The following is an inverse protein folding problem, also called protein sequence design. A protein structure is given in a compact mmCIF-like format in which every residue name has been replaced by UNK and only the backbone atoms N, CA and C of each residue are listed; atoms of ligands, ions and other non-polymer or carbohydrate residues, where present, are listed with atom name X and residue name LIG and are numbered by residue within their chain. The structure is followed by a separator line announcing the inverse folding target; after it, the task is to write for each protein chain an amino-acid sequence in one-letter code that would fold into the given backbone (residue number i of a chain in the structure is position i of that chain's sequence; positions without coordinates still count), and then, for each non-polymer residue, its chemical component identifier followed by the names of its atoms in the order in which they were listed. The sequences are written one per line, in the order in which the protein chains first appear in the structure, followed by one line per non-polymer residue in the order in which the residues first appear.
data_IF_108844442805
#
_entry.id   IF_108844442805
#
_cell.length_a   1.000
_cell.length_b   1.000
_cell.length_c   1.000
_cell.angle_alpha   90.00
_cell.angle_beta   90.00
_cell.angle_gamma   90.00
#
_symmetry.space_group_name_H-M   'P 1'
#
loop_
_entity.id
_entity.type
_entity.pdbx_description
1 polymer ?
#
# COMPACT_ATOMS: atom_id res chain seq x y z
N UNK A 1 23.97 -46.60 12.86
CA UNK A 1 24.20 -45.68 12.70
C UNK A 1 22.97 -45.09 11.15
N UNK A 2 22.23 -44.86 10.99
CA UNK A 2 21.26 -44.31 9.92
C UNK A 2 21.84 -42.67 9.54
N UNK A 3 22.68 -42.84 8.46
CA UNK A 3 23.21 -41.35 7.89
C UNK A 3 21.99 -40.29 8.29
N UNK A 4 22.24 -39.08 8.72
CA UNK A 4 21.41 -38.14 7.86
C UNK A 4 21.68 -37.86 6.40
N UNK A 5 20.35 -37.87 5.95
CA UNK A 5 20.32 -37.65 4.46
C UNK A 5 20.54 -35.73 4.43
N UNK A 6 21.58 -35.55 4.06
CA UNK A 6 21.81 -33.91 3.45
C UNK A 6 20.85 -33.61 3.21
N UNK A 7 20.40 -32.61 4.54
CA UNK A 7 18.81 -31.48 4.06
C UNK A 7 19.53 -30.47 2.46
N UNK A 8 19.32 -30.70 1.14
CA UNK A 8 19.39 -29.41 0.92
C UNK A 8 18.69 -28.41 1.01
N UNK A 9 19.34 -27.15 0.89
CA UNK A 9 18.70 -26.04 1.24
C UNK A 9 19.44 -25.03 0.02
N UNK A 10 18.21 -23.78 -0.11
CA UNK A 10 18.34 -22.89 -0.57
C UNK A 10 18.93 -21.73 0.01
N UNK A 11 19.95 -21.21 -0.19
CA UNK A 11 20.74 -20.31 -0.22
C UNK A 11 20.72 -19.03 -1.30
N UNK A 12 19.90 -17.87 -1.01
CA UNK A 12 19.83 -16.80 -2.11
C UNK A 12 21.09 -16.36 -2.49
N UNK A 13 21.84 -16.14 -3.85
CA UNK A 13 22.81 -15.90 -4.46
C UNK A 13 22.95 -14.38 -4.34
N UNK A 14 23.86 -13.41 -4.56
CA UNK A 14 23.85 -11.81 -4.70
C UNK A 14 23.04 -11.81 -6.25
N UNK A 15 22.27 -11.16 -6.27
CA UNK A 15 21.04 -10.17 -7.71
C UNK A 15 22.22 -9.68 -8.46
N UNK A 16 23.47 -9.22 -8.15
CA UNK A 16 24.43 -8.97 -9.40
C UNK A 16 25.20 -10.43 -10.19
N UNK A 17 25.18 -11.43 -9.35
CA UNK A 17 25.37 -12.69 -9.96
C UNK A 17 24.56 -13.56 -10.40
N UNK A 18 22.98 -12.95 -10.61
CA UNK A 18 22.15 -13.57 -11.36
C UNK A 18 22.00 -13.44 -12.75
N UNK A 19 21.81 -14.40 -13.71
CA UNK A 19 21.36 -14.41 -14.80
C UNK A 19 19.41 -14.02 -14.71
N UNK A 20 19.05 -13.20 -15.27
CA UNK A 20 17.44 -12.78 -15.42
C UNK A 20 16.82 -13.14 -16.65
N UNK A 21 16.25 -14.35 -16.60
CA UNK A 21 15.43 -14.26 -17.90
C UNK A 21 14.37 -14.52 -17.42
N UNK A 22 13.07 -13.88 -18.35
CA UNK A 22 11.94 -13.66 -18.25
C UNK A 22 11.58 -14.15 -19.84
N UNK A 23 10.28 -15.06 -19.18
CA UNK A 23 9.84 -15.84 -20.91
C UNK A 23 8.70 -14.79 -21.52
N UNK A 24 8.67 -14.49 -22.54
CA UNK A 24 7.46 -13.92 -23.61
C UNK A 24 6.79 -13.38 -22.73
N UNK A 25 5.29 -14.34 -22.15
CA UNK A 25 4.59 -13.98 -21.20
C UNK A 25 4.98 -13.15 -20.19
N UNK A 26 5.54 -13.35 -19.29
CA UNK A 26 5.87 -12.32 -18.64
C UNK A 26 6.62 -11.11 -18.77
N UNK A 27 7.27 -11.05 -19.91
CA UNK A 27 7.57 -9.91 -20.41
C UNK A 27 6.77 -8.80 -21.05
N UNK A 28 5.35 -9.59 -21.79
CA UNK A 28 4.44 -9.30 -22.13
C UNK A 28 3.60 -8.28 -21.19
N UNK A 29 3.50 -9.30 -19.95
CA UNK A 29 2.58 -8.97 -18.65
C UNK A 29 3.10 -7.23 -18.51
N UNK A 30 4.75 -7.38 -17.85
CA UNK A 30 5.55 -6.19 -17.62
C UNK A 30 5.52 -5.38 -18.19
N UNK A 31 4.50 -5.41 -19.71
CA UNK A 31 5.39 -4.06 -20.42
C UNK A 31 3.64 -3.73 -20.68
N UNK A 32 2.19 -4.44 -20.24
CA UNK A 32 0.98 -3.80 -20.13
C UNK A 32 0.75 -3.41 -18.70
N UNK A 33 1.07 -3.96 -17.81
CA UNK A 33 1.55 -3.19 -16.07
C UNK A 33 1.71 -1.88 -16.44
N UNK A 34 3.19 -2.05 -17.30
CA UNK A 34 3.83 -0.64 -17.27
C UNK A 34 3.10 0.47 -17.70
N UNK A 35 2.47 0.63 -18.73
CA UNK A 35 1.83 1.04 -19.99
C UNK A 35 0.22 1.28 -19.06
N UNK A 36 -0.36 0.70 -18.50
CA UNK A 36 -1.40 0.66 -17.56
C UNK A 36 -1.09 1.76 -16.57
N UNK A 37 -0.20 1.67 -15.93
CA UNK A 37 0.34 2.36 -14.32
C UNK A 37 0.38 3.87 -15.00
N UNK A 38 1.61 4.54 -16.30
CA UNK A 38 1.83 5.45 -16.85
C UNK A 38 0.22 5.96 -16.95
N UNK A 39 -0.60 5.17 -18.06
CA UNK A 39 -1.72 5.92 -18.31
C UNK A 39 -2.92 6.13 -17.39
N UNK A 40 -3.11 5.63 -15.75
CA UNK A 40 -3.37 5.85 -14.71
C UNK A 40 -3.19 6.92 -13.90
N UNK A 41 -1.49 7.05 -14.29
CA UNK A 41 -0.74 8.18 -13.21
C UNK A 41 -1.54 9.42 -14.25
N UNK A 42 -1.71 9.22 -15.57
CA UNK A 42 -1.54 10.32 -16.30
C UNK A 42 -3.36 11.10 -16.22
N UNK A 43 -4.82 9.96 -16.14
CA UNK A 43 -5.74 10.29 -15.81
C UNK A 43 -6.26 10.67 -14.66
N UNK A 44 -5.29 10.41 -13.16
CA UNK A 44 -5.33 10.90 -12.13
C UNK A 44 -5.12 12.13 -12.40
N UNK A 45 -3.77 12.58 -12.91
CA UNK A 45 -2.87 14.02 -12.90
C UNK A 45 -4.12 15.17 -14.01
N UNK A 46 -4.86 14.70 -14.30
CA UNK A 46 -6.02 15.43 -15.48
C UNK A 46 -7.42 15.51 -14.27
N UNK A 47 -7.62 15.10 -13.38
CA UNK A 47 -8.75 14.91 -12.75
C UNK A 47 -8.48 15.87 -11.79
N UNK A 48 -9.82 16.32 -11.18
CA UNK A 48 -9.90 17.35 -10.83
C UNK A 48 -9.97 17.02 -8.93
N UNK A 49 -10.19 15.88 -8.80
CA UNK A 49 -10.29 15.29 -7.52
C UNK A 49 -9.07 14.41 -7.41
N UNK A 50 -8.07 14.52 -8.66
CA UNK A 50 -6.64 13.56 -8.34
C UNK A 50 -5.95 13.40 -7.34
N UNK A 51 -5.85 14.38 -6.75
CA UNK A 51 -5.25 14.19 -5.03
C UNK A 51 -5.81 13.99 -4.04
N UNK A 52 -7.40 13.94 -4.27
CA UNK A 52 -8.02 13.22 -2.93
C UNK A 52 -8.10 11.35 -3.67
N UNK A 53 -7.80 10.84 -4.92
CA UNK A 53 -8.26 9.83 -5.21
C UNK A 53 -6.61 9.44 -4.75
N UNK A 54 -5.57 9.89 -4.90
CA UNK A 54 -4.52 9.06 -4.44
C UNK A 54 -4.55 9.01 -3.18
N UNK A 55 -4.95 9.71 -2.46
CA UNK A 55 -5.53 9.57 -1.41
C UNK A 55 -6.09 8.34 -0.53
N UNK A 56 -7.16 8.08 -1.66
CA UNK A 56 -8.15 7.06 -1.35
C UNK A 56 -7.12 5.91 -1.52
N UNK A 57 -6.80 5.49 -2.92
CA UNK A 57 -6.30 4.20 -3.41
C UNK A 57 -5.20 3.92 -2.12
N UNK A 58 -4.35 4.90 -1.44
CA UNK A 58 -3.61 4.71 -1.08
C UNK A 58 -3.79 3.89 1.18
N UNK A 59 -4.95 4.10 0.83
CA UNK A 59 -5.60 3.70 2.22
C UNK A 59 -5.82 2.71 1.93
N UNK A 60 -6.94 2.40 0.20
CA UNK A 60 -6.96 0.73 -0.32
C UNK A 60 -5.57 -0.12 0.26
N UNK A 61 -4.36 0.47 -0.42
CA UNK A 61 -3.03 -0.27 -0.49
C UNK A 61 -2.80 -0.43 1.29
N UNK A 62 -2.85 0.52 1.77
CA UNK A 62 -2.78 -0.14 3.45
C UNK A 62 -3.65 -1.04 4.05
N UNK A 63 -4.82 -1.18 3.70
CA UNK A 63 -5.75 -2.17 4.48
C UNK A 63 -5.28 -3.18 3.76
N UNK A 64 -5.14 -3.62 2.30
CA UNK A 64 -4.83 -4.92 2.34
C UNK A 64 -3.76 -5.53 2.27
N UNK A 65 -2.49 -4.42 2.60
CA UNK A 65 -1.26 -4.69 2.81
C UNK A 65 -1.63 -5.24 4.10
N UNK A 66 -1.88 -4.97 5.08
CA UNK A 66 -2.07 -5.47 6.53
C UNK A 66 -2.99 -6.80 6.56
N UNK A 67 -4.08 -7.00 5.28
CA UNK A 67 -4.72 -7.67 5.54
C UNK A 67 -3.90 -9.59 4.77
N UNK A 68 -2.92 -9.19 3.74
CA UNK A 68 -1.92 -10.34 3.59
C UNK A 68 -1.27 -10.86 4.71
N UNK A 69 -0.84 -9.71 6.07
CA UNK A 69 -0.12 -10.14 6.99
C UNK A 69 -1.46 -11.18 8.09
N UNK A 70 -2.72 -11.30 7.74
CA UNK A 70 -3.91 -12.30 8.62
C UNK A 70 -4.43 -11.17 9.41
N UNK A 71 -4.27 -9.83 9.14
CA UNK A 71 -4.91 -9.24 10.13
C UNK A 71 -5.96 -8.49 9.56
N UNK A 72 -7.39 -8.03 10.05
CA UNK A 72 -8.11 -7.36 9.60
C UNK A 72 -8.66 -5.69 10.17
N UNK A 73 -8.29 -4.44 9.47
CA UNK A 73 -8.63 -3.57 9.86
C UNK A 73 -9.88 -3.06 9.59
N UNK A 74 -10.27 -1.83 10.03
CA UNK A 74 -11.30 -1.30 10.19
C UNK A 74 -11.36 -0.27 8.73
N UNK A 75 -11.78 -0.36 8.08
CA UNK A 75 -11.62 0.78 7.14
C UNK A 75 -12.16 2.13 7.61
N UNK A 76 -13.63 1.74 7.94
CA UNK A 76 -13.93 3.68 8.47
C UNK A 76 -13.20 4.09 9.99
N UNK A 77 -12.72 3.16 10.37
CA UNK A 77 -12.01 3.70 11.52
C UNK A 77 -10.54 4.42 11.24
N UNK A 78 -10.14 3.85 10.04
CA UNK A 78 -8.68 4.10 9.33
C UNK A 78 -8.96 5.51 8.69
N UNK A 79 -10.14 5.76 8.14
CA UNK A 79 -10.51 6.84 7.60
C UNK A 79 -10.59 8.19 8.43
N UNK A 80 -11.00 7.84 9.65
CA UNK A 80 -11.33 8.64 10.72
C UNK A 80 -10.35 9.12 11.53
N UNK A 81 -9.28 8.15 12.13
CA UNK A 81 -7.90 8.38 12.38
C UNK A 81 -7.24 8.67 12.01
N UNK A 82 -7.35 8.79 10.64
CA UNK A 82 -6.13 9.39 9.67
C UNK A 82 -6.18 10.90 9.74
N UNK A 83 -7.31 11.52 9.76
CA UNK A 83 -7.61 12.70 9.85
C UNK A 83 -7.39 13.67 11.50
N UNK A 84 -7.08 12.73 12.11
CA UNK A 84 -7.18 13.05 13.88
C UNK A 84 -5.57 13.44 14.39
N UNK A 85 -4.97 13.33 13.03
CA UNK A 85 -3.28 13.45 13.83
C UNK A 85 -2.37 12.68 14.73
N UNK A 86 -2.00 13.40 15.23
CA UNK A 86 -1.57 12.21 16.35
C UNK A 86 -2.48 11.73 17.72
N UNK A 87 -3.35 11.61 17.25
CA UNK A 87 -4.12 10.75 18.34
C UNK A 87 -3.30 9.70 19.65
N UNK A 88 -2.89 9.94 20.66
CA UNK A 88 -2.23 8.97 21.20
C UNK A 88 -3.03 7.27 21.04
N UNK A 89 -2.03 6.47 20.61
CA UNK A 89 -2.79 4.95 20.04
C UNK A 89 -3.28 4.23 21.01
N UNK A 90 -3.37 4.78 22.58
CA UNK A 90 -3.96 4.16 23.97
C UNK A 90 -5.11 4.30 23.40
N UNK A 91 -5.29 6.01 23.05
CA UNK A 91 -6.69 6.34 23.66
C UNK A 91 -7.71 5.82 22.17
N UNK A 92 -6.92 5.54 20.98
CA UNK A 92 -7.67 4.69 20.17
C UNK A 92 -7.92 3.75 20.40
N UNK A 93 -7.67 2.64 20.98
CA UNK A 93 -7.06 1.52 21.26
C UNK A 93 -8.42 1.08 22.48
N UNK A 94 -8.68 2.06 23.44
CA UNK A 94 -9.51 2.08 24.53
C UNK A 94 -10.78 2.96 23.94
N UNK A 95 -10.66 3.95 23.07
CA UNK A 95 -12.03 4.25 22.63
C UNK A 95 -13.10 3.45 22.67
N UNK A 96 -14.63 3.81 23.35
CA UNK A 96 -15.40 2.52 23.34
C UNK A 96 -16.83 3.24 21.92
N UNK A 97 -16.09 4.46 21.34
CA UNK A 97 -16.79 5.00 20.48
C UNK A 97 -16.47 4.48 18.97
N UNK A 98 -15.33 3.49 18.93
CA UNK A 98 -15.25 2.83 17.53
C UNK A 98 -16.07 1.27 17.30
N UNK A 99 -16.88 1.03 16.98
CA UNK A 99 -17.90 -0.32 16.55
C UNK A 99 -16.57 -1.25 16.43
N UNK A 100 -15.48 -1.18 16.05
CA UNK A 100 -14.28 -2.72 16.13
C UNK A 100 -13.71 -2.80 17.16
N UNK A 101 -13.37 -4.22 17.16
CA UNK A 101 -12.99 -5.03 18.48
C UNK A 101 -11.13 -4.38 18.26
N UNK A 102 -10.87 -4.77 19.90
CA UNK A 102 -9.31 -3.97 19.56
C UNK A 102 -8.33 -5.03 18.95
N UNK A 103 -8.46 -6.05 18.58
CA UNK A 103 -7.94 -6.92 17.38
C UNK A 103 -7.69 -5.87 15.93
N UNK A 104 -9.12 -5.04 15.40
CA UNK A 104 -9.43 -4.30 14.51
C UNK A 104 -8.67 -3.26 14.56
N UNK A 105 -8.70 -2.50 15.62
CA UNK A 105 -8.39 -1.18 16.36
C UNK A 105 -6.61 -1.12 16.16
N UNK A 106 -6.18 -2.30 16.64
CA UNK A 106 -4.73 -2.38 16.43
C UNK A 106 -4.01 -2.89 14.90
N UNK A 107 -4.68 -3.92 13.73
CA UNK A 107 -4.54 -3.55 12.75
C UNK A 107 -4.81 -2.49 11.83
N UNK A 108 -5.83 -1.42 12.72
CA UNK A 108 -5.76 0.11 11.93
C UNK A 108 -4.83 0.81 12.64
N UNK A 109 -3.86 0.65 13.59
CA UNK A 109 -2.95 1.48 13.79
C UNK A 109 -1.67 0.93 13.04
N UNK A 110 -1.59 -0.26 12.51
CA UNK A 110 -0.76 -0.89 11.54
C UNK A 110 -0.90 -0.24 10.25
N UNK A 111 -1.80 -0.32 9.67
CA UNK A 111 -2.43 0.11 8.42
C UNK A 111 -2.19 2.19 8.35
N UNK A 112 -2.60 2.59 9.52
CA UNK A 112 -2.25 4.31 9.54
C UNK A 112 -0.32 4.00 9.19
N UNK A 113 0.48 3.16 9.91
CA UNK A 113 1.57 3.59 10.11
C UNK A 113 2.10 3.23 8.60
N UNK A 114 1.81 2.41 7.70
CA UNK A 114 2.13 1.84 6.57
C UNK A 114 1.69 2.83 5.83
N UNK A 115 -0.11 3.60 6.15
CA UNK A 115 -0.58 4.87 4.99
C UNK A 115 0.43 6.02 5.47
N UNK A 116 1.05 6.23 6.13
CA UNK A 116 1.92 7.58 6.71
C UNK A 116 3.59 6.99 6.36
N UNK A 117 3.81 5.96 5.98
CA UNK A 117 5.44 5.33 5.17
C UNK A 117 4.56 5.93 3.67
N UNK A 118 3.55 5.44 3.27
CA UNK A 118 3.98 5.33 1.64
C UNK A 118 3.22 7.01 1.64
N UNK A 119 2.84 7.92 2.51
CA UNK A 119 3.02 9.62 1.90
C UNK A 119 4.37 9.61 2.63
N UNK A 120 5.04 9.36 3.29
CA UNK A 120 6.60 9.59 3.37
C UNK A 120 7.56 9.01 1.96
N UNK A 121 7.26 7.96 1.66
CA UNK A 121 8.10 7.65 0.51
C UNK A 121 7.54 8.47 -0.60
N UNK A 122 6.31 9.09 -0.61
CA UNK A 122 5.61 9.74 -2.00
C UNK A 122 6.17 11.04 -1.93
N UNK A 123 6.69 11.86 -1.01
CA UNK A 123 7.33 13.05 -0.30
C UNK A 123 9.29 13.00 -0.73
N UNK A 124 9.33 11.65 -0.10
CA UNK A 124 11.09 11.61 -0.40
C UNK A 124 12.12 11.28 -0.80
N UNK A 125 11.08 10.27 -2.22
CA UNK A 125 11.48 9.68 -3.51
C UNK A 125 10.74 10.49 -4.20
N UNK A 126 12.16 10.71 -5.54
CA UNK A 126 11.95 11.32 -6.50
C UNK A 126 12.91 10.33 -7.88
N UNK A 127 12.63 10.59 -9.12
CA UNK A 127 13.12 10.76 -10.16
C UNK A 127 14.66 10.50 -10.13
N UNK A 128 15.53 9.41 -10.24
CA UNK A 128 17.01 8.98 -9.66
C UNK A 128 17.09 8.84 -8.00
N UNK A 129 16.22 8.84 -7.69
CA UNK A 129 16.93 8.70 -6.17
C UNK A 129 17.36 7.23 -5.76
N UNK A 130 18.37 7.43 -4.70
CA UNK A 130 19.48 6.79 -4.61
C UNK A 130 19.00 6.07 -3.57
N UNK A 131 19.13 4.38 -3.53
CA UNK A 131 18.39 3.76 -2.38
C UNK A 131 19.75 3.73 -2.06
N UNK A 132 19.49 3.35 -0.30
CA UNK A 132 20.30 2.78 0.60
C UNK A 132 19.98 2.09 2.25
N UNK A 133 20.71 1.37 2.44
CA UNK A 133 21.07 0.32 3.53
C UNK A 133 19.64 1.14 4.47
N UNK A 134 20.05 2.68 4.97
CA UNK A 134 19.28 3.37 5.87
C UNK A 134 18.10 3.79 5.26
N UNK A 135 17.96 4.18 4.25
CA UNK A 135 16.35 4.27 3.62
C UNK A 135 15.65 2.84 4.04
N UNK A 136 15.97 1.81 3.66
CA UNK A 136 15.27 0.40 3.60
C UNK A 136 15.05 0.66 5.40
N UNK A 137 15.77 0.61 5.85
CA UNK A 137 15.65 0.56 7.86
C UNK A 137 14.59 1.73 8.23
N UNK A 138 14.78 2.46 7.22
CA UNK A 138 13.89 3.81 7.52
C UNK A 138 12.19 3.14 6.94
N UNK A 139 12.17 2.72 5.94
CA UNK A 139 10.72 2.28 5.20
C UNK A 139 10.58 1.42 6.26
N UNK A 140 11.19 0.26 6.94
CA UNK A 140 10.95 -0.44 7.80
C UNK A 140 9.98 -0.11 9.33
N UNK A 141 11.15 0.76 9.95
CA UNK A 141 11.17 1.70 10.94
C UNK A 141 9.76 2.02 10.68
N UNK A 142 9.33 2.92 9.99
CA UNK A 142 7.96 3.73 9.72
C UNK A 142 7.02 2.59 9.58
N UNK A 143 7.29 1.38 8.89
CA UNK A 143 5.97 0.67 8.58
C UNK A 143 5.72 -0.04 10.25
N UNK A 144 6.69 -0.27 10.54
CA UNK A 144 6.20 -1.18 12.04
C UNK A 144 5.87 0.00 13.11
N UNK A 145 6.41 0.76 13.31
CA UNK A 145 7.03 1.89 14.80
C UNK A 145 6.38 3.18 14.25
N UNK A 146 5.97 3.58 13.18
CA UNK A 146 5.37 4.85 12.75
C UNK A 146 6.38 5.74 13.02
N UNK A 147 7.45 5.73 12.92
CA UNK A 147 8.63 6.03 13.48
C UNK A 147 10.00 6.33 12.60
N UNK A 148 10.80 7.34 12.53
CA UNK A 148 11.98 7.04 11.46
C UNK A 148 13.24 6.41 12.35
N UNK A 149 14.39 5.53 11.73
CA UNK A 149 14.73 4.02 11.96
C UNK A 149 15.77 4.94 13.34
N UNK A 150 16.33 5.94 12.91
CA UNK A 150 17.00 6.78 14.30
C UNK A 150 16.18 7.19 15.92
N UNK A 151 15.08 7.42 15.70
CA UNK A 151 14.07 7.45 16.75
C UNK A 151 13.66 5.57 17.52
N UNK A 152 13.62 4.81 16.51
CA UNK A 152 13.14 3.55 17.18
C UNK A 152 14.12 2.50 17.51
N UNK A 153 15.70 2.76 17.04
CA UNK A 153 16.53 2.07 16.93
C UNK A 153 16.33 0.47 16.33
N UNK A 154 15.51 0.80 15.24
CA UNK A 154 15.65 0.13 14.51
C UNK A 154 17.11 -0.67 13.72
N UNK A 155 16.87 -1.83 13.53
CA UNK A 155 18.19 -2.40 12.76
C UNK A 155 17.53 -3.42 12.13
N UNK A 156 18.79 -4.42 11.04
CA UNK A 156 18.64 -5.69 10.40
C UNK A 156 18.79 -6.73 11.46
N UNK A 157 17.99 -7.71 11.06
CA UNK A 157 18.06 -8.77 11.85
C UNK A 157 20.02 -9.23 12.31
N UNK A 158 19.96 -9.16 13.68
CA UNK A 158 20.91 -9.97 14.37
C UNK A 158 21.43 -11.60 15.16
N UNK A 159 20.03 -12.18 14.45
CA UNK A 159 20.51 -13.44 15.03
C UNK A 159 19.85 -14.21 13.50
N UNK A 160 20.29 -15.41 13.70
CA UNK A 160 19.81 -16.42 12.50
C UNK A 160 18.28 -16.36 12.49
N UNK A 161 18.06 -16.83 11.56
CA UNK A 161 16.29 -16.90 10.69
C UNK A 161 16.15 -18.33 10.74
N UNK A 162 15.54 -19.49 11.34
CA UNK A 162 15.16 -20.54 11.66
C UNK A 162 13.72 -20.62 11.03
N UNK A 163 13.33 -21.38 9.63
CA UNK A 163 11.99 -21.47 9.53
C UNK A 163 11.84 -22.86 9.69
N UNK A 164 10.39 -22.50 9.92
CA UNK A 164 9.48 -23.74 10.77
C UNK A 164 9.74 -25.00 9.87
N UNK A 165 10.04 -25.98 10.14
CA UNK A 165 9.89 -27.45 9.54
C UNK A 165 9.11 -27.73 8.93
N UNK A 166 7.46 -27.40 8.74
CA UNK A 166 6.74 -27.90 8.01
C UNK A 166 6.13 -26.53 7.25
N UNK A 167 6.88 -25.35 7.59
CA UNK A 167 6.24 -24.03 6.79
C UNK A 167 7.04 -23.43 5.52
N UNK A 168 5.76 -22.66 4.99
CA UNK A 168 6.13 -22.46 3.31
C UNK A 168 7.75 -21.91 3.04
N UNK A 169 8.66 -21.96 4.57
CA UNK A 169 9.71 -21.29 4.28
C UNK A 169 11.01 -22.53 4.56
N UNK A 170 10.08 -23.95 4.53
CA UNK A 170 11.39 -25.24 4.53
C UNK A 170 12.14 -25.33 3.15
N UNK A 171 13.60 -25.66 3.66
CA UNK A 171 14.32 -25.37 2.90
C UNK A 171 15.18 -24.17 2.37
N UNK A 172 14.55 -23.10 3.01
CA UNK A 172 15.25 -21.83 2.66
C UNK A 172 16.47 -21.48 4.05
N UNK A 173 17.61 -21.10 3.48
CA UNK A 173 18.63 -20.49 4.59
C UNK A 173 19.11 -19.41 4.26
N UNK A 174 18.59 -18.05 4.80
CA UNK A 174 18.82 -16.86 4.35
C UNK A 174 19.91 -16.63 4.83
N UNK A 175 20.96 -15.34 4.39
CA UNK A 175 22.24 -15.04 4.73
C UNK A 175 22.47 -15.35 6.19
N UNK A 176 23.77 -15.49 6.49
CA UNK A 176 23.46 -15.15 8.09
C UNK A 176 23.96 -13.73 8.61
N UNK A 177 23.70 -13.45 10.14
CA UNK A 177 23.30 -11.88 10.38
C UNK A 177 24.33 -11.29 10.28
N UNK A 178 25.63 -11.75 9.93
CA UNK A 178 27.26 -11.59 9.39
C UNK A 178 27.31 -10.85 7.94
N UNK A 179 26.98 -11.49 7.42
CA UNK A 179 26.91 -12.01 5.91
C UNK A 179 25.38 -10.81 5.45
N UNK A 180 24.59 -10.58 5.74
CA UNK A 180 23.51 -10.16 5.82
C UNK A 180 23.76 -8.78 5.22
N UNK A 181 24.63 -7.55 5.83
CA UNK A 181 24.61 -6.08 5.33
C UNK A 181 25.20 -6.26 3.52
N UNK A 182 25.99 -7.34 3.26
CA UNK A 182 26.37 -7.32 1.81
C UNK A 182 25.62 -7.91 1.08
N UNK A 183 24.01 -8.52 1.62
CA UNK A 183 23.24 -8.44 0.90
C UNK A 183 22.35 -7.24 0.74
N UNK A 184 22.16 -6.61 1.74
CA UNK A 184 21.37 -5.11 1.51
C UNK A 184 22.07 -4.11 0.82
N UNK A 185 23.57 -4.28 0.55
CA UNK A 185 23.99 -3.68 -0.31
C UNK A 185 23.77 -4.00 -1.66
N UNK A 186 23.85 -5.49 -2.01
CA UNK A 186 23.77 -5.91 -3.33
C UNK A 186 22.21 -5.69 -3.88
N UNK A 187 21.14 -5.52 -2.80
CA UNK A 187 19.95 -5.10 -3.10
C UNK A 187 19.69 -3.76 -3.44
N UNK A 188 20.47 -2.76 -2.64
CA UNK A 188 20.22 -0.66 -2.95
C UNK A 188 21.15 -1.07 -4.29
N UNK A 189 22.27 -1.35 -4.72
CA UNK A 189 22.78 -1.57 -6.21
C UNK A 189 21.71 -2.10 -7.49
N UNK A 190 21.47 -3.18 -7.02
CA UNK A 190 20.51 -3.66 -8.25
C UNK A 190 19.36 -2.63 -8.08
N UNK A 191 19.00 -2.12 -7.19
CA UNK A 191 17.15 -1.41 -7.25
C UNK A 191 17.89 0.28 -7.88
N UNK A 192 19.07 0.53 -7.53
CA UNK A 192 19.89 1.56 -8.46
C UNK A 192 20.54 1.87 -9.79
N UNK A 193 20.27 0.27 -10.39
CA UNK A 193 20.65 0.30 -11.53
C UNK A 193 18.95 0.10 -12.62
N UNK A 194 19.35 0.38 -13.35
CA UNK A 194 18.40 0.25 -14.23
C UNK A 194 18.20 -0.38 -15.69
N UNK A 195 18.54 -1.76 -15.24
CA UNK A 195 19.03 -2.73 -16.21
C UNK A 195 17.70 -3.82 -17.16
N UNK A 196 16.88 -3.44 -15.89
CA UNK A 196 15.25 -4.12 -16.74
C UNK A 196 14.51 -2.90 -16.33
N UNK A 197 13.06 -3.57 -16.58
CA UNK A 197 11.76 -2.73 -16.73
C UNK A 197 11.60 -2.26 -15.18
N UNK A 198 10.82 -1.50 -14.77
CA UNK A 198 10.66 -1.44 -13.42
C UNK A 198 9.55 -2.37 -12.48
N UNK A 199 8.64 -2.75 -13.68
CA UNK A 199 7.95 -3.62 -13.11
C UNK A 199 8.81 -5.64 -12.83
N UNK A 200 9.56 -5.33 -13.90
CA UNK A 200 9.66 -6.81 -13.99
C UNK A 200 11.23 -6.45 -12.67
N UNK A 201 12.43 -5.30 -12.56
CA UNK A 201 12.97 -5.14 -11.36
C UNK A 201 12.36 -4.72 -10.03
N UNK A 202 11.07 -4.94 -9.86
CA UNK A 202 10.40 -4.52 -8.74
C UNK A 202 10.27 -6.15 -8.26
N UNK A 203 10.03 -7.61 -9.13
CA UNK A 203 9.59 -8.19 -8.87
C UNK A 203 10.74 -9.26 -8.52
N UNK A 204 11.81 -8.60 -8.89
CA UNK A 204 12.83 -9.44 -8.54
C UNK A 204 13.71 -8.95 -7.04
N UNK A 205 13.80 -7.96 -6.96
CA UNK A 205 13.89 -7.17 -5.86
C UNK A 205 12.66 -7.21 -4.67
N UNK A 206 11.90 -7.65 -4.75
CA UNK A 206 10.54 -8.02 -3.59
C UNK A 206 11.14 -9.81 -3.45
N UNK A 207 11.51 -10.25 -4.36
CA UNK A 207 11.74 -11.84 -4.38
C UNK A 207 12.95 -12.04 -2.99
N UNK A 208 14.15 -11.31 -3.60
CA UNK A 208 15.20 -11.17 -3.02
C UNK A 208 15.02 -10.58 -1.10
N UNK A 209 14.24 -9.75 -1.64
CA UNK A 209 13.67 -9.43 -0.20
C UNK A 209 13.35 -10.36 0.74
N UNK A 210 12.49 -11.25 0.56
CA UNK A 210 11.89 -12.37 0.76
C UNK A 210 12.75 -13.79 1.15
N UNK A 211 13.76 -13.49 0.17
CA UNK A 211 14.94 -14.84 0.18
C UNK A 211 15.75 -14.17 1.35
N UNK A 212 16.28 -12.98 1.67
CA UNK A 212 17.24 -12.47 2.61
C UNK A 212 16.72 -12.10 4.28
N UNK A 213 15.38 -11.85 3.99
CA UNK A 213 14.69 -12.07 5.54
C UNK A 213 15.71 -10.93 6.00
N UNK A 214 15.70 -9.80 5.99
CA UNK A 214 16.27 -8.84 6.70
C UNK A 214 15.83 -8.29 7.96
N UNK A 215 14.92 -8.80 8.54
CA UNK A 215 13.60 -8.38 9.43
C UNK A 215 13.59 -9.58 10.34
N UNK A 216 13.10 -9.72 11.44
CA UNK A 216 12.19 -10.19 12.37
C UNK A 216 11.01 -10.43 11.66
N UNK A 217 10.37 -9.51 11.92
CA UNK A 217 8.73 -9.28 11.71
C UNK A 217 8.31 -8.05 10.79
N UNK A 218 7.25 -7.85 9.81
CA UNK A 218 6.92 -7.18 9.30
C UNK A 218 7.40 -6.27 7.93
N UNK A 219 8.41 -8.06 7.31
CA UNK A 219 9.11 -7.65 5.72
C UNK A 219 8.35 -7.55 5.01
N UNK A 220 7.22 -8.49 4.49
CA UNK A 220 6.24 -8.34 3.77
C UNK A 220 5.56 -6.82 3.33
N UNK A 221 5.24 -6.00 4.51
CA UNK A 221 5.03 -4.44 4.31
C UNK A 221 5.81 -4.23 3.64
N UNK A 222 7.29 -4.22 4.61
CA UNK A 222 8.57 -3.42 3.64
C UNK A 222 8.71 -3.38 2.41
N UNK A 223 8.92 -4.88 1.99
CA UNK A 223 9.33 -5.18 0.81
C UNK A 223 8.13 -4.53 -0.45
N UNK A 224 6.54 -4.64 0.22
CA UNK A 224 5.97 -3.95 -0.76
C UNK A 224 6.16 -2.44 -0.74
N UNK A 225 6.52 -1.91 0.15
CA UNK A 225 6.81 -0.06 0.41
C UNK A 225 7.82 0.25 -0.49
N UNK A 226 8.58 -0.66 -0.52
CA UNK A 226 9.90 -0.86 -1.49
C UNK A 226 9.78 -0.56 -2.97
N UNK A 227 8.49 -1.33 -3.12
CA UNK A 227 8.04 -1.38 -4.72
C UNK A 227 7.59 -0.37 -5.00
N UNK A 228 6.91 0.43 -4.59
CA UNK A 228 6.11 1.35 -4.45
C UNK A 228 7.49 2.78 -4.34
N UNK A 229 8.47 2.77 -3.58
CA UNK A 229 9.68 3.27 -3.92
C UNK A 229 10.58 3.43 -4.97
N UNK A 230 10.15 2.16 -5.70
CA UNK A 230 11.13 1.67 -6.93
C UNK A 230 10.09 2.48 -7.99
N UNK A 231 9.09 2.33 -7.95
CA UNK A 231 8.34 2.89 -9.30
C UNK A 231 8.40 4.05 -9.50
N UNK A 232 8.25 5.18 -7.84
CA UNK A 232 8.50 6.58 -7.97
C UNK A 232 10.17 6.77 -8.48
N UNK A 233 10.83 6.27 -8.18
CA UNK A 233 12.36 6.55 -8.33
C UNK A 233 12.57 6.17 -9.61
N UNK A 234 11.62 5.25 -10.34
CA UNK A 234 12.10 5.31 -11.62
C UNK A 234 10.80 6.43 -12.54
N UNK A 235 9.96 7.55 -12.23
CA UNK A 235 9.53 7.92 -12.61
C UNK A 235 8.01 7.65 -13.05
N UNK A 236 7.88 6.60 -12.85
CA UNK A 236 6.19 5.88 -13.40
C UNK A 236 5.33 6.36 -12.15
N UNK A 237 5.50 6.74 -11.38
CA UNK A 237 4.33 7.01 -10.34
C UNK A 237 4.61 8.84 -9.71
N UNK A 238 3.32 9.69 -9.52
CA UNK A 238 4.36 10.45 -8.45
C UNK A 238 3.86 10.40 -6.94
N UNK A 239 2.47 9.49 -7.18
CA UNK A 239 2.03 9.22 -5.52
C UNK A 239 1.73 7.17 -5.62
N UNK A 240 1.10 7.05 -4.33
CA UNK A 240 0.12 5.55 -4.83
C UNK A 240 -1.26 5.67 -5.69
N UNK A 241 -0.83 5.39 -6.63
CA UNK A 241 -2.02 4.78 -7.57
C UNK A 241 -2.34 3.94 -8.10
N UNK A 242 -1.82 2.26 -7.51
CA UNK A 242 -2.67 1.20 -7.71
C UNK A 242 -2.14 0.63 -6.49
N UNK A 243 -2.98 -0.05 -5.49
CA UNK A 243 -3.18 -0.66 -4.88
C UNK A 243 -2.54 -2.25 -4.96
N UNK A 244 -1.05 -2.18 -4.91
CA UNK A 244 -0.12 -3.56 -5.77
C UNK A 244 -0.28 -4.55 -4.14
N UNK A 245 -1.11 -4.54 -3.04
CA UNK A 245 -1.40 -5.51 -1.55
C UNK A 245 -3.04 -6.41 -2.24
N UNK A 246 -3.80 -5.71 -3.18
CA UNK A 246 -5.12 -5.66 -3.10
C UNK A 246 -5.20 -7.33 -3.88
N UNK A 247 -4.27 -7.43 -5.23
CA UNK A 247 -4.89 -8.63 -6.01
C UNK A 247 -4.41 -9.77 -4.99
N UNK A 248 -3.00 -9.81 -4.37
CA UNK A 248 -2.67 -10.76 -2.83
C UNK A 248 -3.70 -10.76 -2.35
N UNK A 249 -4.45 -9.59 -1.69
CA UNK A 249 -5.26 -9.42 -0.32
C UNK A 249 -6.40 -10.20 -1.08
N UNK A 250 -7.20 -10.25 -2.05
CA UNK A 250 -8.12 -11.23 -2.38
C UNK A 250 -7.81 -12.61 -3.26
N UNK A 251 -6.78 -12.72 -3.29
CA UNK A 251 -6.48 -13.90 -4.07
C UNK A 251 -5.26 -15.00 -3.13
N UNK A 252 -5.20 -15.15 -1.60
CA UNK A 252 -4.04 -15.14 -1.01
C UNK A 252 -4.14 -17.05 -1.09
N UNK A 253 -4.81 -17.70 -1.44
CA UNK A 253 -4.07 -19.31 -1.90
C UNK A 253 -3.59 -19.02 -3.30
N UNK A 254 -3.72 -18.17 -4.36
CA UNK A 254 -2.89 -17.91 -5.47
C UNK A 254 -1.41 -17.52 -5.07
N UNK A 255 -1.58 -15.93 -4.36
CA UNK A 255 -0.06 -15.45 -3.52
C UNK A 255 0.72 -16.60 -2.91
N UNK A 256 0.42 -17.22 -1.84
CA UNK A 256 0.99 -18.73 -1.64
C UNK A 256 1.41 -19.47 -2.71
N UNK A 257 0.87 -20.24 -3.89
CA UNK A 257 1.35 -20.74 -5.12
C UNK A 257 2.26 -20.01 -5.88
N UNK A 258 2.29 -18.71 -6.00
CA UNK A 258 3.18 -18.00 -6.60
C UNK A 258 4.68 -17.45 -6.08
N UNK A 259 4.60 -17.50 -4.57
CA UNK A 259 5.57 -16.99 -4.04
C UNK A 259 6.71 -18.61 -3.94
N UNK A 260 5.78 -19.80 -3.80
CA UNK A 260 5.93 -20.93 -3.56
C UNK A 260 5.66 -22.05 -4.32
N UNK A 261 5.68 -21.85 -6.04
CA UNK A 261 5.45 -22.87 -7.01
C UNK A 261 6.51 -23.77 -7.23
N UNK A 262 8.20 -23.80 -6.39
CA UNK A 262 8.64 -24.64 -5.93
C UNK A 262 9.10 -24.93 -4.70
N UNK A 263 9.40 -25.88 -3.71
CA UNK A 263 9.72 -25.87 -2.46
C UNK A 263 11.48 -25.05 -2.70
N UNK A 264 11.47 -24.40 -1.36
CA UNK A 264 13.16 -23.66 -1.65
C UNK A 264 13.83 -24.69 -1.98
N UNK A 265 13.91 -26.20 -1.82
CA UNK A 265 14.83 -26.81 -1.81
C UNK A 265 15.24 -27.37 -2.77
N UNK A 266 14.55 -27.29 -4.34
CA UNK A 266 13.91 -26.84 -5.51
C UNK A 266 15.07 -25.96 -6.38
N UNK A 267 15.06 -24.78 -5.42
CA UNK A 267 15.78 -23.42 -6.23
C UNK A 267 17.52 -23.68 -5.96
N UNK A 268 18.05 -24.41 -5.01
CA UNK A 268 18.85 -25.05 -5.33
C UNK A 268 19.48 -24.99 -6.86
N UNK A 269 18.71 -25.44 -7.23
CA UNK A 269 18.39 -25.64 -8.91
C UNK A 269 18.54 -24.30 -9.94
N UNK A 270 19.64 -23.90 -10.66
CA UNK A 270 19.77 -22.34 -11.30
C UNK A 270 18.15 -22.16 -12.25
N UNK A 271 18.05 -23.27 -13.10
CA UNK A 271 17.06 -23.14 -13.93
C UNK A 271 15.71 -23.13 -13.07
N UNK A 272 15.56 -24.02 -11.98
CA UNK A 272 14.32 -23.93 -11.41
C UNK A 272 13.89 -22.07 -10.50
N UNK A 273 15.30 -21.80 -10.23
CA UNK A 273 15.29 -20.90 -9.67
C UNK A 273 14.59 -19.49 -10.42
N UNK A 274 15.64 -19.57 -11.88
CA UNK A 274 15.35 -18.78 -12.98
C UNK A 274 13.20 -18.68 -12.90
N UNK A 275 12.89 -20.09 -13.37
CA UNK A 275 11.40 -20.36 -13.14
C UNK A 275 10.22 -19.98 -12.33
N UNK A 276 10.83 -19.80 -10.79
CA UNK A 276 10.52 -19.34 -10.00
C UNK A 276 10.48 -17.64 -9.77
N UNK A 277 11.31 -17.02 -9.92
CA UNK A 277 11.67 -15.96 -10.70
C UNK A 277 10.79 -15.20 -11.46
N UNK A 278 10.50 -15.93 -12.77
CA UNK A 278 9.81 -15.49 -13.64
C UNK A 278 8.68 -15.91 -13.01
N UNK A 279 8.31 -16.55 -12.49
CA UNK A 279 6.59 -17.05 -11.89
C UNK A 279 6.08 -15.69 -11.08
N UNK A 280 7.15 -15.65 -10.65
CA UNK A 280 7.01 -14.22 -9.34
C UNK A 280 6.69 -12.91 -10.11
N UNK A 281 7.46 -12.96 -10.72
CA UNK A 281 7.77 -11.46 -11.70
C UNK A 281 6.31 -11.18 -12.48
N UNK A 282 6.02 -12.34 -13.16
CA UNK A 282 4.18 -12.38 -13.92
C UNK A 282 3.49 -12.40 -13.17
N UNK A 283 3.29 -12.64 -11.99
CA UNK A 283 2.58 -12.58 -10.69
C UNK A 283 2.14 -11.30 -10.34
N UNK A 284 3.45 -10.72 -10.12
CA UNK A 284 3.66 -9.10 -9.77
C UNK A 284 3.03 -8.05 -11.13
N UNK A 285 3.04 -8.27 -11.88
CA UNK A 285 2.85 -7.65 -13.29
C UNK A 285 1.53 -8.11 -13.59
N UNK A 286 0.71 -9.39 -13.54
CA UNK A 286 -0.29 -9.24 -13.16
C UNK A 286 -1.65 -8.24 -11.85
N UNK A 287 -0.71 -8.57 -11.15
CA UNK A 287 -1.43 -7.99 -9.76
C UNK A 287 -1.35 -6.30 -9.93
N UNK A 288 -0.32 -6.23 -10.58
CA UNK A 288 -0.30 -4.66 -10.82
C UNK A 288 -1.66 -4.05 -12.00
N UNK A 289 -1.71 -4.67 -12.90
CA UNK A 289 -2.61 -4.15 -13.66
C UNK A 289 -3.92 -4.78 -13.26
N UNK A 290 -4.11 -5.62 -12.64
CA UNK A 290 -5.55 -5.71 -12.00
C UNK A 290 -5.51 -4.58 -10.71
N UNK A 291 -4.84 -4.09 -10.17
CA UNK A 291 -4.92 -3.08 -9.31
C UNK A 291 -5.27 -1.80 -9.46
N UNK A 292 -4.57 -1.50 -11.07
CA UNK A 292 -4.77 -0.51 -11.81
C UNK A 292 -6.17 -0.49 -12.22
N UNK A 293 -6.94 -1.59 -12.90
CA UNK A 293 -7.99 -1.51 -13.09
C UNK A 293 -9.38 -1.19 -12.48
N UNK A 294 -8.55 -1.64 -10.36
CA UNK A 294 -9.60 -1.42 -9.60
C UNK A 294 -9.17 0.29 -9.42
N UNK A 295 -8.19 0.96 -9.49
CA UNK A 295 -8.17 1.88 -9.74
C UNK A 295 -8.86 2.74 -10.55
N UNK A 296 -8.69 2.72 -11.67
CA UNK A 296 -9.41 3.15 -12.80
C UNK A 296 -11.37 2.47 -12.45
N UNK A 297 -11.85 1.88 -11.96
CA UNK A 297 -13.03 2.15 -11.27
C UNK A 297 -13.67 2.84 -10.07
N UNK A 298 -12.23 3.31 -9.65
CA UNK A 298 -12.35 4.50 -8.50
C UNK A 298 -12.78 5.90 -8.83
N UNK A 299 -11.87 6.14 -10.19
CA UNK A 299 -11.73 7.49 -10.80
C UNK A 299 -13.31 7.29 -11.41
N UNK A 300 -13.66 6.64 -12.04
CA UNK A 300 -15.04 6.89 -12.75
C UNK A 300 -15.79 6.44 -11.38
N UNK A 301 -16.43 5.76 -10.86
CA UNK A 301 -17.37 6.15 -9.79
C UNK A 301 -16.98 7.71 -9.03
N UNK A 302 -15.86 8.25 -8.25
CA UNK A 302 -15.77 9.03 -7.74
C UNK A 302 -15.63 10.65 -8.58
N UNK A 303 -15.24 10.38 -10.15
CA UNK A 303 -15.72 11.43 -10.73
C UNK A 303 -17.21 11.54 -10.77
N UNK A 304 -18.21 10.97 -10.98
CA UNK A 304 -19.90 10.67 -11.28
C UNK A 304 -20.07 11.67 -9.59
N UNK A 305 -19.86 10.86 -8.72
CA UNK A 305 -20.62 11.72 -7.29
C UNK A 305 -20.34 12.77 -7.46
N UNK A 306 -18.79 13.34 -7.81
CA UNK A 306 -18.52 14.66 -8.05
C UNK A 306 -19.63 15.21 -9.01
N UNK A 307 -19.63 14.86 -10.11
CA UNK A 307 -20.50 15.58 -10.93
C UNK A 307 -22.42 15.50 -9.99
N UNK A 308 -22.43 14.78 -9.51
CA UNK A 308 -23.41 14.43 -8.58
C UNK A 308 -23.99 15.60 -7.90
N UNK A 309 -22.93 15.71 -7.16
CA UNK A 309 -22.73 16.77 -5.95
C UNK A 309 -22.86 18.30 -6.21
N UNK A 310 -22.05 18.15 -7.33
CA UNK A 310 -21.89 19.89 -8.53
C UNK A 310 -23.41 20.18 -8.81
N UNK A 311 -24.15 19.27 -9.46
CA UNK A 311 -25.60 19.20 -9.75
C UNK A 311 -26.21 19.75 -8.79
N UNK A 312 -25.91 18.94 -7.20
CA UNK A 312 -27.15 19.14 -6.00
C UNK A 312 -26.52 20.27 -5.51
N UNK A 313 -25.61 21.13 -5.50
CA UNK A 313 -24.83 22.07 -4.81
C UNK A 313 -24.94 23.31 -5.51
N UNK A 314 -25.78 22.94 -6.77
CA UNK A 314 -25.84 23.92 -7.65
C UNK A 314 -24.49 25.12 -8.44
N UNK A 315 -24.26 26.42 -8.12
CA UNK A 315 -23.38 26.98 -9.00
C UNK A 315 -22.12 27.31 -8.00
N UNK A 316 -21.23 26.91 -7.89
CA UNK A 316 -19.77 26.41 -7.32
C UNK A 316 -19.06 27.86 -7.45
N UNK A 317 -18.67 28.70 -7.12
CA UNK A 317 -17.46 29.91 -7.56
C UNK A 317 -15.92 29.25 -7.55
N UNK A 318 -15.68 29.08 -8.57
CA UNK A 318 -14.41 28.29 -9.12
C UNK A 318 -13.17 29.11 -8.15
N UNK A 319 -12.47 27.82 -7.25
CA UNK A 319 -11.55 28.22 -6.52
C UNK A 319 -12.20 28.53 -5.06
N UNK A 320 -13.17 28.43 -4.79
CA UNK A 320 -14.51 28.71 -3.11
C UNK A 320 -13.49 27.42 -2.59
N UNK A 321 -13.60 27.61 -1.27
CA UNK A 321 -13.61 26.78 0.03
C UNK A 321 -14.36 26.15 -0.08
N UNK A 322 -15.76 25.84 -0.82
CA UNK A 322 -16.83 24.90 -0.99
C UNK A 322 -16.43 23.77 -2.31
N UNK A 323 -15.38 24.53 -3.24
CA UNK A 323 -15.39 23.89 -4.36
C UNK A 323 -14.47 22.60 -4.04
N UNK A 324 -13.10 23.27 -3.30
CA UNK A 324 -11.99 22.76 -2.51
C UNK A 324 -12.43 21.65 -1.79
N UNK A 325 -13.35 22.32 -0.95
CA UNK A 325 -13.80 20.69 0.32
C UNK A 325 -14.12 19.60 -0.47
N UNK A 326 -15.09 19.85 -1.38
CA UNK A 326 -16.18 19.24 -2.56
C UNK A 326 -14.96 17.65 -3.34
N UNK A 327 -14.20 18.53 -3.28
CA UNK A 327 -12.79 17.64 -4.49
C UNK A 327 -12.09 16.76 -3.40
N UNK A 328 -11.97 17.19 -1.75
CA UNK A 328 -11.42 16.39 -1.26
C UNK A 328 -12.48 15.33 -0.49
N UNK A 329 -13.33 15.02 -0.43
CA UNK A 329 -14.38 14.09 0.16
C UNK A 329 -14.21 13.07 -0.38
N UNK A 330 -13.67 12.50 -1.72
CA UNK A 330 -13.34 11.29 -2.44
C UNK A 330 -12.10 10.27 -1.28
N UNK A 331 -10.99 11.52 -1.15
CA UNK A 331 -10.30 10.80 -0.56
C UNK A 331 -9.87 11.38 0.98
N UNK A 332 -10.77 11.75 1.78
CA UNK A 332 -11.21 12.36 2.91
C UNK A 332 -12.50 12.23 3.41
N UNK A 333 -13.41 11.32 3.46
CA UNK A 333 -14.56 11.08 3.77
C UNK A 333 -14.97 11.33 4.97
N UNK A 334 -14.20 11.58 5.98
CA UNK A 334 -14.36 12.26 7.73
C UNK A 334 -13.89 13.38 6.96
N UNK A 335 -14.02 14.52 7.69
CA UNK A 335 -12.90 15.68 8.02
C UNK A 335 -13.84 16.55 9.09
N UNK A 336 -12.77 17.44 9.64
CA UNK A 336 -13.08 18.59 10.81
C UNK A 336 -12.56 19.53 10.00
N UNK A 337 -13.46 21.34 10.61
CA UNK A 337 -13.29 21.98 10.03
C UNK A 337 -11.47 22.51 10.30
N UNK A 338 -10.95 22.15 11.06
CA UNK A 338 -9.61 22.43 11.25
C UNK A 338 -8.20 21.75 10.48
N UNK A 339 -8.90 20.45 10.51
CA UNK A 339 -8.11 19.57 8.78
C UNK A 339 -8.17 20.32 8.03
N UNK A 340 -9.97 20.28 7.35
CA UNK A 340 -10.43 21.14 5.94
C UNK A 340 -9.01 22.42 5.91
N UNK A 341 -9.06 23.41 6.67
CA UNK A 341 -8.76 24.65 6.84
C UNK A 341 -7.18 24.25 6.56
N UNK A 342 -6.52 23.56 6.97
CA UNK A 342 -4.85 23.46 6.51
C UNK A 342 -5.05 22.55 5.38
N UNK A 343 -5.77 21.82 5.18
CA UNK A 343 -5.49 21.23 3.51
C UNK A 343 -5.83 22.24 2.60
N UNK A 344 -6.95 22.58 2.64
CA UNK A 344 -7.31 23.68 1.41
C UNK A 344 -6.40 25.09 1.76
N UNK A 345 -5.75 25.92 2.62
CA UNK A 345 -5.08 26.75 2.73
C UNK A 345 -6.50 28.13 2.62
N UNK A 346 -7.32 28.29 3.36
CA UNK A 346 -8.32 28.94 3.49
C UNK A 346 -8.83 29.52 4.99
N UNK A 347 -8.58 30.79 4.94
CA UNK A 347 -9.83 31.59 6.42
C UNK A 347 -10.48 30.35 6.94
N UNK A 348 -10.55 30.84 7.96
CA UNK A 348 -11.64 29.91 9.63
C UNK A 348 -12.88 30.06 9.06
N UNK A 349 -13.36 31.27 9.04
CA UNK A 349 -14.59 31.44 8.43
C UNK A 349 -15.06 30.98 7.04
N UNK A 350 -14.37 31.13 6.03
CA UNK A 350 -14.59 30.96 4.35
C UNK A 350 -14.78 29.09 4.60
N UNK A 351 -13.94 28.31 5.47
CA UNK A 351 -13.91 27.00 5.56
C UNK A 351 -15.31 26.69 6.55
N UNK A 352 -16.22 27.20 7.74
CA UNK A 352 -16.97 27.34 8.36
C UNK A 352 -18.31 27.16 7.01
N UNK A 353 -17.89 28.50 6.54
CA UNK A 353 -19.56 29.06 5.50
C UNK A 353 -19.37 27.89 4.55
N UNK A 354 -18.32 27.29 4.02
CA UNK A 354 -17.90 26.22 3.16
C UNK A 354 -18.32 24.66 3.77
N UNK A 355 -18.28 24.37 4.85
CA UNK A 355 -19.14 23.11 5.85
C UNK A 355 -20.29 23.11 6.06
N UNK A 356 -21.09 24.44 6.56
CA UNK A 356 -22.05 24.62 6.58
C UNK A 356 -23.14 24.49 5.45
N UNK A 357 -22.99 25.22 4.32
CA UNK A 357 -23.14 24.96 3.15
C UNK A 357 -23.36 23.22 2.48
N UNK A 358 -22.09 22.77 2.82
CA UNK A 358 -22.05 20.75 2.19
C UNK A 358 -23.08 20.22 3.49
N UNK A 359 -23.42 20.83 4.26
CA UNK A 359 -24.06 20.07 5.48
C UNK A 359 -25.56 20.37 5.26
N UNK A 360 -26.02 21.64 4.58
CA UNK A 360 -27.21 22.15 4.44
C UNK A 360 -27.64 21.67 2.96
N UNK A 361 -26.62 21.50 2.27
CA UNK A 361 -26.99 20.52 0.91
C UNK A 361 -27.22 18.93 1.08
N UNK A 362 -26.63 18.51 2.17
CA UNK A 362 -27.14 16.94 2.54
C UNK A 362 -25.52 16.21 2.03
N UNK A 363 -24.68 16.82 1.98
CA UNK A 363 -23.16 16.01 1.17
C UNK A 363 -22.59 15.42 2.49
N UNK A 364 -22.53 16.10 3.39
CA UNK A 364 -21.97 15.59 4.86
C UNK A 364 -22.79 16.06 5.94
N UNK A 365 -22.70 15.04 7.10
CA UNK A 365 -23.15 14.92 8.24
C UNK A 365 -22.74 15.47 9.53
N UNK A 366 -23.07 15.69 10.59
CA UNK A 366 -22.25 16.23 11.82
C UNK A 366 -22.37 14.26 12.32
N UNK A 367 -20.86 13.84 12.81
CA UNK A 367 -21.25 12.48 13.45
C UNK A 367 -20.75 12.65 15.00
N UNK A 368 -21.53 12.65 15.65
CA UNK A 368 -21.06 12.06 17.68
C UNK A 368 -19.88 11.34 17.81
N UNK A 369 -18.98 12.00 18.33
CA UNK A 369 -17.17 11.43 18.64
C UNK A 369 -17.31 12.07 20.43
N UNK A 370 -16.60 10.97 21.07
CA UNK A 370 -16.00 11.43 22.47
C UNK A 370 -14.99 12.01 22.10
N UNK A 371 -13.67 12.42 21.12
CA UNK A 371 -12.57 11.95 20.93
C UNK A 371 -12.30 13.33 21.53
N UNK A 372 -12.54 14.01 21.90
CA UNK A 372 -12.40 15.87 22.44
C UNK A 372 -11.94 16.91 21.43
N UNK A 373 -12.17 16.14 20.09
CA UNK A 373 -11.79 16.60 18.72
C UNK A 373 -12.88 18.03 17.73
N UNK A 374 -13.72 18.09 18.67
CA UNK A 374 -14.63 19.48 18.36
C UNK A 374 -15.96 18.53 17.06
N UNK A 375 -16.26 18.78 16.01
CA UNK A 375 -17.17 18.57 15.18
C UNK A 375 -16.62 17.74 13.97
N UNK A 376 -16.73 16.46 13.68
CA UNK A 376 -16.41 15.49 12.76
C UNK A 376 -17.81 15.51 12.08
N UNK A 377 -17.21 15.55 10.87
CA UNK A 377 -18.04 15.74 9.48
C UNK A 377 -18.02 14.37 8.70
N UNK A 378 -19.06 13.53 8.29
CA UNK A 378 -18.81 12.35 7.52
C UNK A 378 -19.55 12.54 6.08
N UNK A 379 -18.37 12.15 5.00
CA UNK A 379 -19.70 12.29 4.06
C UNK A 379 -19.66 10.71 3.68
N UNK A 380 -21.30 10.45 3.74
CA UNK A 380 -21.69 9.32 3.66
C UNK A 380 -21.22 8.92 2.02
N UNK A 381 -21.79 9.24 1.35
CA UNK A 381 -21.52 9.10 -0.49
C UNK A 381 -20.31 8.69 -0.80
N UNK A 382 -19.46 8.76 -0.41
CA UNK A 382 -18.36 8.85 -0.27
C UNK A 382 -17.73 7.68 0.53
N UNK A 383 -18.00 7.85 2.09
CA UNK A 383 -17.59 6.72 2.73
C UNK A 383 -18.27 5.21 2.16
N UNK A 384 -19.62 5.73 1.40
CA UNK A 384 -20.01 4.48 1.37
C UNK A 384 -19.68 3.62 -0.26
N UNK A 385 -18.68 4.05 -1.16
CA UNK A 385 -17.86 3.45 -1.72
C UNK A 385 -16.47 2.95 -1.30
N UNK A 386 -16.13 2.72 -0.12
CA UNK A 386 -15.21 2.28 0.50
C UNK A 386 -15.71 1.16 1.38
N UNK A 387 -17.02 1.39 1.88
CA UNK A 387 -18.01 -0.03 2.67
C UNK A 387 -17.77 -0.95 1.61
N UNK A 388 -18.52 -0.45 0.35
CA UNK A 388 -19.14 -1.47 -0.51
C UNK A 388 -17.89 -2.24 -0.91
N UNK A 389 -16.59 -1.64 -1.40
CA UNK A 389 -15.21 -2.16 -1.54
C UNK A 389 -14.63 -2.63 -0.76
N UNK A 390 -15.03 -2.58 0.37
CA UNK A 390 -14.27 -3.45 1.73
C UNK A 390 -15.47 -4.90 2.10
N UNK A 391 -16.40 -4.79 1.51
CA UNK A 391 -17.31 -5.30 2.18
C UNK A 391 -17.30 -7.02 0.25
N UNK A 392 -17.16 -5.91 -0.70
CA UNK A 392 -16.70 -7.29 -1.26
C UNK A 392 -15.41 -7.71 -1.24
N UNK A 393 -14.67 -7.30 -0.64
CA UNK A 393 -13.12 -7.92 -0.68
C UNK A 393 -13.01 -8.78 0.82
N UNK A 394 -13.78 -8.50 1.57
CA UNK A 394 -14.35 -9.62 2.93
C UNK A 394 -15.00 -10.30 2.31
N UNK A 395 -16.08 -10.77 1.22
CA UNK A 395 -16.34 -11.76 1.11
C UNK A 395 -16.10 -12.47 -0.29
N UNK A 396 -14.99 -12.13 -0.80
CA UNK A 396 -14.30 -12.53 -1.71
C UNK A 396 -14.93 -12.26 -3.06
N UNK A 397 -15.77 -11.23 -3.20
CA UNK A 397 -16.52 -10.71 -4.21
C UNK A 397 -15.75 -9.98 -5.28
N UNK A 398 -16.58 -10.12 -6.65
CA UNK A 398 -15.52 -9.25 -7.57
C UNK A 398 -15.84 -8.22 -7.41
N UNK A 399 -14.61 -7.67 -7.60
CA UNK A 399 -13.92 -6.05 -7.15
C UNK A 399 -14.22 -5.06 -8.61
N UNK A 400 -15.30 -4.33 -9.00
CA UNK A 400 -15.58 -3.89 -10.25
C UNK A 400 -16.07 -2.42 -9.94
N UNK A 401 -16.89 -1.35 -11.07
CA UNK A 401 -17.48 -0.45 -10.96
C UNK A 401 -19.57 -0.67 -10.54
N UNK A 402 -19.58 -1.97 -10.71
CA UNK A 402 -20.90 -2.20 -10.65
C UNK A 402 -21.05 -2.15 -8.83
N UNK A 403 -19.83 -3.11 -8.72
CA UNK A 403 -19.86 -3.40 -6.83
C UNK A 403 -19.64 -2.33 -5.83
N UNK A 404 -19.05 -1.38 -6.93
CA UNK A 404 -18.73 0.10 -5.93
C UNK A 404 -19.49 0.95 -5.84
N UNK A 405 -20.70 0.65 -7.55
CA UNK A 405 -21.72 2.06 -7.17
C UNK A 405 -23.19 1.01 -6.33
N UNK A 406 -23.09 -0.14 -6.09
CA UNK A 406 -24.20 -0.95 -5.26
C UNK A 406 -25.51 -1.30 -6.53
N UNK A 407 -25.26 -1.39 -7.78
CA UNK A 407 -25.86 -1.70 -8.80
C UNK A 407 -25.77 -3.21 -9.23
#
# INVERSE_FOLDING_TARGET
MRGKKGCIVYTPAYLRDQRFVLNGRTSANAYKAETSLVRIEHEIAGSSIGPALIQAIARIEAITSVRIDGQIPAMRDLALIDILGDIDSRDFLHSRQVDSCFCERAATLDALKYLNTLRWISQTVHPGFVFTPEFILDVHSRCIYGKPAGQTGARFRHREFIPVSDGPMNGLRPPTPTDLPAYIDDLCLFMNNEWFSPIAQSGFMHFQFECIKPFKSGRDRTGRALCHALFKSRGLTKGIIAPIALWPAINTPDHAKHLLPYSFRDLSNEQRLGEAMDSWTNFCAISLAAAVGISSDFIDVYTRLEENWERRFGKVSRGSAAQALMRLLPGYPYITVDFVRRLIGKGLSATNDAVDRLVSAGMIKVVENDLSLGRVFEATEALSVFDRFYDAMLNDEPISRDSLTGR
#
